data_IF_281052838881
#
_entry.id   IF_281052838881
#
_cell.length_a   1.000
_cell.length_b   1.000
_cell.length_c   1.000
_cell.angle_alpha   90.00
_cell.angle_beta   90.00
_cell.angle_gamma   90.00
#
_symmetry.space_group_name_H-M   'P 1'
#
loop_
_entity.id
_entity.type
_entity.pdbx_description
1 polymer ?
#
# COMPACT_ATOMS: atom_id res chain seq x y z
N UNK A 1 28.43 9.77 -57.04
CA UNK A 1 29.18 8.65 -56.89
C UNK A 1 28.06 8.31 -55.86
N UNK A 2 27.23 7.14 -56.43
CA UNK A 2 25.83 6.53 -55.97
C UNK A 2 25.30 6.85 -54.43
N UNK A 3 24.02 6.37 -54.85
CA UNK A 3 23.52 5.16 -54.70
C UNK A 3 23.17 4.14 -53.39
N UNK A 4 22.37 3.75 -52.96
CA UNK A 4 20.71 3.50 -53.02
C UNK A 4 19.97 3.02 -52.25
N UNK A 5 18.72 2.72 -52.07
CA UNK A 5 17.87 1.30 -51.67
C UNK A 5 18.29 0.64 -50.45
N UNK A 6 16.84 0.64 -49.69
CA UNK A 6 15.86 -0.70 -49.49
C UNK A 6 16.10 -0.80 -48.08
N UNK A 7 15.51 -0.92 -47.18
CA UNK A 7 13.72 -1.92 -46.70
C UNK A 7 14.00 -3.35 -46.90
N UNK A 8 13.82 -3.93 -45.86
CA UNK A 8 12.95 -5.30 -45.31
C UNK A 8 11.90 -5.53 -44.59
N UNK A 9 10.97 -6.02 -44.93
CA UNK A 9 9.64 -6.07 -44.16
C UNK A 9 9.41 -8.18 -44.41
N UNK A 10 9.11 -8.35 -43.16
CA UNK A 10 9.13 -9.51 -43.28
C UNK A 10 7.60 -10.38 -42.85
N UNK A 11 6.84 -10.73 -44.09
CA UNK A 11 5.34 -10.98 -44.12
C UNK A 11 5.13 -12.67 -43.76
N UNK A 12 4.24 -13.44 -43.04
CA UNK A 12 3.58 -14.62 -43.33
C UNK A 12 2.42 -14.13 -42.64
N UNK A 13 1.24 -14.06 -43.10
CA UNK A 13 0.01 -14.98 -44.04
C UNK A 13 -1.03 -15.44 -43.08
N UNK A 14 -1.96 -14.39 -43.74
CA UNK A 14 -3.40 -14.97 -43.29
C UNK A 14 -3.93 -15.80 -44.38
N UNK A 15 -4.97 -17.11 -43.99
CA UNK A 15 -5.78 -17.73 -45.08
C UNK A 15 -6.85 -18.17 -44.49
N UNK A 16 -8.12 -17.51 -45.22
CA UNK A 16 -9.38 -18.17 -44.97
C UNK A 16 -9.57 -18.34 -46.50
N UNK A 17 -10.70 -19.94 -46.28
CA UNK A 17 -10.84 -20.21 -47.68
C UNK A 17 -12.14 -20.85 -46.72
N UNK A 18 -13.89 -20.29 -47.09
CA UNK A 18 -14.91 -20.98 -46.98
C UNK A 18 -15.00 -21.78 -47.63
N UNK A 19 -16.43 -22.61 -47.45
CA UNK A 19 -17.18 -23.67 -48.28
C UNK A 19 -16.53 -25.13 -47.66
N UNK A 20 -17.73 -26.28 -46.67
CA UNK A 20 -19.42 -26.10 -47.15
C UNK A 20 -19.50 -27.47 -47.23
N UNK A 21 -20.69 -27.87 -46.17
CA UNK A 21 -21.47 -29.24 -46.02
C UNK A 21 -21.00 -29.87 -45.38
N UNK A 22 -22.60 -30.20 -44.70
CA UNK A 22 -22.55 -31.79 -43.87
C UNK A 22 -22.13 -33.00 -44.11
N UNK A 23 -22.08 -34.26 -43.80
CA UNK A 23 -22.83 -35.80 -43.76
C UNK A 23 -21.95 -36.53 -43.14
N UNK A 24 -23.22 -37.03 -41.79
CA UNK A 24 -23.02 -38.46 -41.07
C UNK A 24 -21.88 -38.90 -40.68
N UNK A 25 -22.10 -39.33 -39.32
CA UNK A 25 -21.54 -40.52 -38.51
C UNK A 25 -21.24 -42.18 -38.91
N UNK A 26 -20.28 -41.95 -38.40
CA UNK A 26 -19.95 -43.69 -38.27
C UNK A 26 -19.75 -43.60 -36.57
N UNK A 27 -20.68 -44.58 -36.08
CA UNK A 27 -20.15 -45.57 -35.02
C UNK A 27 -19.12 -46.35 -35.14
N UNK A 28 -17.88 -46.29 -33.83
CA UNK A 28 -16.63 -47.67 -33.48
C UNK A 28 -16.83 -47.96 -31.85
N UNK A 29 -17.51 -48.60 -31.68
CA UNK A 29 -17.39 -49.33 -30.15
C UNK A 29 -16.24 -49.94 -30.02
N UNK A 30 -15.55 -49.10 -29.06
CA UNK A 30 -14.70 -50.29 -28.47
C UNK A 30 -14.70 -50.36 -26.86
N UNK A 31 -14.75 -51.40 -26.05
CA UNK A 31 -15.34 -51.76 -24.98
C UNK A 31 -14.18 -51.34 -23.79
N UNK A 32 -14.25 -51.53 -22.80
CA UNK A 32 -13.89 -50.42 -21.38
C UNK A 32 -12.54 -50.53 -21.32
N UNK A 33 -12.08 -49.48 -20.53
CA UNK A 33 -10.86 -49.64 -19.24
C UNK A 33 -11.30 -49.22 -18.52
N UNK A 34 -11.03 -49.48 -17.42
CA UNK A 34 -11.62 -49.17 -16.13
C UNK A 34 -11.13 -47.89 -15.88
N UNK A 35 -12.10 -47.28 -14.74
CA UNK A 35 -12.47 -45.69 -14.51
C UNK A 35 -10.93 -46.01 -13.64
N UNK A 36 -9.99 -44.61 -14.05
CA UNK A 36 -9.05 -43.97 -13.25
C UNK A 36 -9.72 -42.65 -12.76
N UNK A 37 -9.55 -42.40 -11.64
CA UNK A 37 -10.22 -40.94 -11.62
C UNK A 37 -10.16 -40.02 -11.73
N UNK A 38 -11.40 -39.68 -12.33
CA UNK A 38 -11.28 -38.25 -13.32
C UNK A 38 -10.55 -36.81 -12.54
N UNK A 39 -9.43 -36.70 -12.44
CA UNK A 39 -8.82 -35.48 -12.20
C UNK A 39 -9.58 -34.25 -12.84
N UNK A 40 -11.15 -33.29 -12.46
CA UNK A 40 -11.60 -32.67 -12.83
C UNK A 40 -10.65 -31.64 -13.10
N UNK A 41 -10.75 -31.24 -14.43
CA UNK A 41 -9.83 -30.02 -14.20
C UNK A 41 -10.74 -28.88 -13.47
N UNK A 42 -10.47 -28.10 -12.55
CA UNK A 42 -11.33 -26.78 -11.96
C UNK A 42 -11.78 -26.26 -13.10
N UNK A 43 -13.28 -25.92 -13.07
CA UNK A 43 -13.69 -24.55 -13.41
C UNK A 43 -13.13 -23.70 -13.75
N UNK A 44 -13.35 -22.54 -14.53
CA UNK A 44 -12.94 -21.06 -14.42
C UNK A 44 -12.72 -20.57 -12.81
N UNK A 45 -13.96 -20.74 -12.47
CA UNK A 45 -14.46 -20.28 -11.14
C UNK A 45 -14.07 -20.90 -9.94
N UNK A 46 -13.65 -22.26 -9.62
CA UNK A 46 -13.16 -22.66 -8.88
C UNK A 46 -11.27 -22.42 -9.47
N UNK A 47 -10.95 -22.36 -10.01
CA UNK A 47 -9.61 -21.92 -10.07
C UNK A 47 -8.87 -20.04 -9.88
N UNK A 48 -10.38 -19.62 -9.88
CA UNK A 48 -10.50 -18.26 -9.30
C UNK A 48 -10.85 -18.59 -7.63
N UNK A 49 -11.33 -19.00 -7.30
CA UNK A 49 -11.49 -19.13 -5.67
C UNK A 49 -10.64 -20.08 -5.12
N UNK A 50 -9.53 -20.69 -5.70
CA UNK A 50 -8.60 -21.42 -5.53
C UNK A 50 -7.18 -20.33 -5.18
N UNK A 51 -7.03 -19.47 -6.28
CA UNK A 51 -6.11 -18.18 -6.24
C UNK A 51 -6.64 -17.23 -5.16
N UNK A 52 -7.96 -16.78 -4.95
CA UNK A 52 -8.12 -16.33 -3.71
C UNK A 52 -7.36 -16.88 -2.10
N UNK A 53 -8.14 -18.16 -2.26
CA UNK A 53 -7.82 -18.82 -0.87
C UNK A 53 -6.44 -18.75 -0.98
N UNK A 54 -5.16 -19.33 -1.99
CA UNK A 54 -3.48 -19.05 -2.03
C UNK A 54 -3.12 -17.66 -1.25
N UNK A 55 -3.85 -16.55 -2.29
CA UNK A 55 -3.69 -15.06 -1.87
C UNK A 55 -4.32 -14.72 -0.13
N UNK A 56 -5.39 -15.16 0.05
CA UNK A 56 -5.18 -14.68 1.49
C UNK A 56 -4.36 -15.80 2.31
N UNK A 57 -3.52 -16.71 1.90
CA UNK A 57 -2.57 -17.30 2.68
C UNK A 57 -3.66 -18.95 3.51
N UNK A 58 -4.58 -18.60 2.42
CA UNK A 58 -5.47 -20.21 2.77
C UNK A 58 -4.55 -21.60 2.57
N UNK A 59 -4.74 -22.55 3.44
CA UNK A 59 -4.69 -23.83 4.02
C UNK A 59 -5.65 -24.97 3.63
N UNK A 60 -5.38 -26.43 3.51
CA UNK A 60 -6.68 -27.32 3.23
C UNK A 60 -7.71 -27.05 2.65
N UNK A 61 -7.26 -26.75 1.29
CA UNK A 61 -8.86 -26.39 0.77
C UNK A 61 -9.88 -27.60 0.56
N UNK A 62 -11.06 -27.31 0.77
CA UNK A 62 -12.24 -28.03 0.48
C UNK A 62 -13.04 -27.45 -0.26
N UNK A 63 -13.97 -28.26 -0.88
CA UNK A 63 -14.78 -27.88 -1.78
C UNK A 63 -15.92 -28.59 -1.49
N UNK A 64 -16.96 -27.76 -0.90
CA UNK A 64 -18.32 -28.17 -0.83
C UNK A 64 -19.07 -28.56 -1.56
N UNK A 65 -19.98 -29.56 -1.89
CA UNK A 65 -21.23 -29.77 -2.49
C UNK A 65 -22.36 -28.37 -3.13
N UNK A 66 -21.63 -26.92 -3.42
CA UNK A 66 -22.48 -26.95 -3.32
C UNK A 66 -21.81 -24.90 -3.75
N UNK A 67 -20.78 -25.19 -4.22
CA UNK A 67 -20.29 -24.45 -5.23
C UNK A 67 -19.69 -23.05 -4.08
N UNK A 68 -18.39 -23.30 -3.89
CA UNK A 68 -17.56 -22.14 -3.19
C UNK A 68 -15.91 -23.16 -2.74
N UNK A 69 -14.97 -22.10 -2.05
CA UNK A 69 -13.75 -22.99 -1.34
C UNK A 69 -13.86 -22.68 0.06
N UNK A 70 -13.96 -24.19 1.17
CA UNK A 70 -13.23 -23.38 2.27
C UNK A 70 -11.72 -23.75 2.36
N UNK A 71 -11.16 -22.70 3.41
CA UNK A 71 -10.05 -22.99 3.44
C UNK A 71 -9.87 -22.53 5.06
N UNK A 72 -8.83 -23.05 5.41
CA UNK A 72 -7.97 -22.70 7.02
C UNK A 72 -7.26 -21.77 7.04
N UNK A 73 -7.10 -20.15 7.35
CA UNK A 73 -6.42 -19.33 8.01
C UNK A 73 -5.96 -19.45 9.70
N UNK A 74 -4.33 -19.46 9.83
CA UNK A 74 -3.95 -19.51 11.11
C UNK A 74 -4.42 -19.75 12.34
N UNK A 75 -5.20 -18.83 11.95
CA UNK A 75 -6.44 -18.57 13.60
C UNK A 75 -7.96 -18.67 13.09
N UNK A 76 -8.34 -18.58 11.70
CA UNK A 76 -9.92 -18.42 11.17
C UNK A 76 -10.40 -19.62 10.11
N UNK A 77 -10.90 -19.82 10.06
CA UNK A 77 -11.54 -20.53 8.69
C UNK A 77 -12.45 -19.69 8.03
N UNK A 78 -12.27 -19.37 6.71
CA UNK A 78 -12.99 -18.59 5.66
C UNK A 78 -13.14 -19.78 4.60
N UNK A 79 -14.59 -19.00 4.39
CA UNK A 79 -16.19 -19.50 2.84
C UNK A 79 -15.76 -18.57 2.02
N UNK A 80 -15.30 -19.13 0.88
CA UNK A 80 -15.42 -18.21 -0.10
C UNK A 80 -16.51 -18.79 -1.39
N UNK A 81 -17.51 -18.01 -1.70
CA UNK A 81 -18.32 -18.30 -2.82
C UNK A 81 -18.62 -17.26 -4.12
N UNK A 82 -18.64 -17.75 -5.06
CA UNK A 82 -19.18 -16.77 -6.28
C UNK A 82 -20.80 -16.77 -6.44
N UNK A 83 -21.09 -15.39 -6.72
CA UNK A 83 -22.20 -14.51 -6.42
C UNK A 83 -22.11 -13.89 -8.09
N UNK A 84 -23.46 -13.58 -8.32
CA UNK A 84 -23.98 -13.13 -9.62
C UNK A 84 -23.44 -13.45 -10.52
N UNK A 85 -23.84 -14.46 -10.74
CA UNK A 85 -23.34 -15.21 -12.40
C UNK A 85 -21.78 -15.21 -12.97
N UNK A 86 -20.86 -14.91 -11.57
CA UNK A 86 -19.51 -15.00 -12.21
C UNK A 86 -18.82 -13.96 -11.99
N UNK A 87 -19.68 -12.68 -11.47
CA UNK A 87 -19.22 -11.63 -11.32
C UNK A 87 -18.35 -10.98 -10.04
N UNK A 88 -19.02 -11.84 -9.05
CA UNK A 88 -18.15 -11.15 -7.36
C UNK A 88 -18.09 -12.77 -6.83
N UNK A 89 -17.04 -12.04 -5.63
CA UNK A 89 -16.94 -13.17 -4.95
C UNK A 89 -17.04 -12.74 -3.14
N UNK A 90 -17.76 -13.48 -2.67
CA UNK A 90 -18.27 -13.25 -1.03
C UNK A 90 -17.51 -14.38 -0.61
N UNK A 91 -16.51 -13.32 0.61
CA UNK A 91 -15.56 -14.46 1.45
C UNK A 91 -16.42 -14.05 3.07
N UNK A 92 -16.58 -14.82 3.82
CA UNK A 92 -16.58 -15.00 5.14
C UNK A 92 -15.46 -15.84 5.88
N UNK A 93 -15.11 -15.00 7.03
CA UNK A 93 -14.18 -15.50 7.66
C UNK A 93 -14.89 -15.47 9.05
N UNK A 94 -14.70 -16.86 9.56
CA UNK A 94 -15.17 -17.03 10.79
C UNK A 94 -13.83 -17.17 11.71
N UNK A 95 -13.93 -16.52 13.11
CA UNK A 95 -12.86 -16.70 13.90
C UNK A 95 -13.31 -17.95 15.02
N UNK A 96 -12.62 -18.05 15.57
CA UNK A 96 -12.93 -19.13 16.84
C UNK A 96 -14.14 -18.64 17.85
N UNK A 97 -15.30 -20.09 17.99
CA UNK A 97 -16.09 -19.46 18.61
C UNK A 97 -15.69 -19.25 19.74
N UNK A 98 -16.89 -18.64 20.33
CA UNK A 98 -17.45 -18.72 22.12
C UNK A 98 -18.72 -18.50 22.40
N UNK A 99 -19.29 -18.02 23.82
CA UNK A 99 -20.52 -18.10 24.28
C UNK A 99 -21.08 -17.08 23.50
N UNK A 100 -22.17 -17.16 23.03
CA UNK A 100 -22.80 -15.36 21.96
C UNK A 100 -22.66 -14.63 23.37
N UNK A 101 -22.65 -14.49 24.27
CA UNK A 101 -22.65 -13.05 25.53
C UNK A 101 -21.03 -12.62 25.08
N UNK A 102 -20.43 -13.73 24.92
CA UNK A 102 -18.62 -12.98 25.18
C UNK A 102 -18.16 -12.64 23.58
N UNK A 103 -19.18 -13.26 22.58
CA UNK A 103 -18.96 -12.65 21.35
C UNK A 103 -19.91 -11.35 21.45
N UNK A 104 -20.78 -11.60 21.64
CA UNK A 104 -21.66 -9.88 21.33
C UNK A 104 -21.18 -8.16 21.66
N UNK A 105 -20.54 -9.04 23.32
CA UNK A 105 -19.62 -8.20 24.57
C UNK A 105 -17.89 -8.07 23.51
N UNK A 106 -17.76 -8.75 22.73
CA UNK A 106 -16.02 -8.53 21.87
C UNK A 106 -16.26 -7.31 20.52
N UNK A 107 -17.29 -8.10 19.74
CA UNK A 107 -17.99 -7.47 18.73
C UNK A 107 -18.67 -6.09 18.99
N UNK A 108 -19.54 -5.45 20.06
CA UNK A 108 -19.97 -4.19 20.80
C UNK A 108 -18.15 -3.28 21.09
N UNK A 109 -17.14 -4.54 21.58
CA UNK A 109 -16.33 -3.29 21.89
C UNK A 109 -15.06 -3.01 20.64
N UNK A 110 -15.15 -3.42 19.56
CA UNK A 110 -14.34 -3.66 18.36
C UNK A 110 -15.08 -2.64 17.96
N UNK A 111 -13.26 -1.91 17.14
CA UNK A 111 -13.84 -0.74 16.07
C UNK A 111 -14.46 -1.31 14.57
N UNK A 112 -14.85 -1.16 13.53
CA UNK A 112 -15.15 -1.10 12.58
C UNK A 112 -14.07 -1.56 11.59
N UNK A 113 -14.04 -2.73 11.19
CA UNK A 113 -12.91 -3.46 9.94
C UNK A 113 -13.06 -2.26 8.90
N UNK A 114 -11.40 -2.30 8.10
CA UNK A 114 -11.17 -1.20 7.46
C UNK A 114 -11.69 -1.48 5.98
N UNK A 115 -11.90 -2.89 5.53
CA UNK A 115 -12.19 -3.43 4.40
C UNK A 115 -13.07 -4.82 4.18
N UNK A 116 -13.52 -5.11 5.54
CA UNK A 116 -14.67 -5.85 5.93
C UNK A 116 -16.15 -5.47 7.07
N UNK A 117 -16.95 -6.27 6.95
CA UNK A 117 -17.87 -6.13 8.16
C UNK A 117 -17.53 -7.10 9.27
N UNK A 118 -17.86 -6.52 10.25
CA UNK A 118 -18.11 -7.52 11.24
C UNK A 118 -19.17 -8.07 11.55
N UNK A 119 -19.73 -8.97 11.41
CA UNK A 119 -21.03 -9.56 12.24
C UNK A 119 -20.60 -10.81 12.78
N UNK A 120 -21.69 -11.24 13.80
CA UNK A 120 -22.02 -12.33 14.67
C UNK A 120 -22.69 -13.72 13.75
N UNK A 121 -21.87 -14.54 13.91
CA UNK A 121 -22.83 -15.91 13.33
C UNK A 121 -23.25 -16.92 14.41
N UNK A 122 -24.57 -16.82 14.40
CA UNK A 122 -25.24 -18.31 15.49
C UNK A 122 -24.64 -19.37 15.28
N UNK A 123 -24.43 -20.47 16.07
CA UNK A 123 -23.89 -21.76 15.88
C UNK A 123 -24.55 -22.55 16.95
N UNK A 124 -23.80 -23.96 16.47
CA UNK A 124 -24.93 -24.61 17.24
C UNK A 124 -24.57 -24.77 18.81
N UNK A 125 -25.66 -25.43 19.84
CA UNK A 125 -24.94 -25.07 21.41
C UNK A 125 -24.40 -24.08 22.07
N UNK A 126 -25.14 -22.99 21.86
CA UNK A 126 -25.10 -21.48 22.16
C UNK A 126 -23.54 -20.93 22.07
N UNK A 127 -23.11 -21.53 21.13
CA UNK A 127 -22.38 -20.64 20.45
C UNK A 127 -22.21 -19.76 19.74
N UNK A 128 -21.21 -19.10 19.05
CA UNK A 128 -21.17 -17.70 17.99
C UNK A 128 -19.85 -17.66 17.62
N UNK A 129 -20.03 -16.72 16.45
CA UNK A 129 -18.80 -17.14 15.48
C UNK A 129 -18.78 -15.20 15.52
N UNK A 130 -17.59 -14.57 15.84
CA UNK A 130 -17.42 -13.11 14.92
C UNK A 130 -16.92 -13.85 13.61
N UNK A 131 -17.79 -12.99 12.81
CA UNK A 131 -17.32 -13.19 11.01
C UNK A 131 -17.00 -11.81 10.50
N UNK A 132 -16.28 -11.68 9.68
CA UNK A 132 -15.72 -10.90 8.99
C UNK A 132 -15.87 -11.01 7.44
N UNK A 133 -16.89 -10.36 6.61
CA UNK A 133 -17.63 -10.25 5.72
C UNK A 133 -16.98 -9.35 4.92
N UNK A 134 -16.98 -10.21 3.52
CA UNK A 134 -16.21 -9.30 2.50
C UNK A 134 -16.78 -9.82 1.24
N UNK A 135 -17.49 -8.56 -0.06
CA UNK A 135 -17.44 -8.92 -1.11
C UNK A 135 -17.16 -8.12 -2.33
N UNK A 136 -16.63 -8.41 -3.27
CA UNK A 136 -15.57 -8.18 -4.72
C UNK A 136 -15.92 -8.37 -5.53
N UNK A 137 -15.08 -7.85 -6.87
CA UNK A 137 -15.46 -8.31 -8.25
C UNK A 137 -14.10 -8.97 -8.39
N UNK A 138 -14.63 -9.87 -8.79
CA UNK A 138 -13.63 -10.75 -9.70
C UNK A 138 -12.82 -10.76 -10.77
N UNK A 139 -13.05 -9.54 -11.33
CA UNK A 139 -12.69 -9.46 -12.92
C UNK A 139 -11.14 -8.61 -12.23
N UNK A 140 -10.70 -8.35 -10.87
CA UNK A 140 -9.96 -7.13 -10.79
C UNK A 140 -9.01 -7.38 -9.28
N UNK A 141 -8.59 -8.48 -8.98
CA UNK A 141 -7.92 -8.30 -7.77
C UNK A 141 -6.54 -9.07 -8.10
N UNK A 142 -5.73 -8.65 -7.63
CA UNK A 142 -4.48 -8.71 -6.83
C UNK A 142 -4.28 -8.49 -5.31
N UNK A 143 -5.23 -9.62 -4.78
CA UNK A 143 -5.53 -10.01 -3.89
C UNK A 143 -4.57 -10.11 -2.42
N UNK A 144 -3.09 -10.00 -3.08
CA UNK A 144 -2.56 -10.07 -2.14
C UNK A 144 -1.53 -8.36 -1.50
N UNK A 145 -2.63 -7.42 -1.95
CA UNK A 145 -2.57 -6.17 -1.88
C UNK A 145 -4.08 -5.52 -1.03
N UNK A 146 -5.00 -6.16 -0.46
CA UNK A 146 -6.36 -6.13 -0.12
C UNK A 146 -6.29 -5.47 1.20
N UNK A 147 -6.67 -4.90 1.92
CA UNK A 147 -6.56 -4.43 3.30
C UNK A 147 -7.33 -5.45 4.22
N UNK A 148 -8.43 -6.32 3.25
CA UNK A 148 -9.15 -7.24 3.59
C UNK A 148 -8.30 -8.27 4.42
N UNK A 149 -6.86 -8.13 4.22
CA UNK A 149 -5.64 -9.67 4.74
C UNK A 149 -5.59 -8.69 5.87
N UNK A 150 -5.34 -7.26 5.64
CA UNK A 150 -5.09 -6.70 7.52
C UNK A 150 -6.14 -6.92 8.15
N UNK A 151 -7.44 -6.65 7.70
CA UNK A 151 -8.65 -6.86 9.19
C UNK A 151 -8.40 -7.94 9.32
N UNK A 152 -8.51 -9.43 8.13
CA UNK A 152 -8.69 -10.52 9.03
C UNK A 152 -7.08 -10.84 10.38
N UNK A 153 -6.14 -10.33 9.54
CA UNK A 153 -4.84 -10.75 10.96
C UNK A 153 -5.16 -9.96 12.12
N UNK A 154 -5.51 -8.65 11.90
CA UNK A 154 -5.88 -7.79 12.91
C UNK A 154 -7.04 -8.24 14.04
N UNK A 155 -8.40 -8.64 13.31
CA UNK A 155 -9.37 -9.28 14.18
C UNK A 155 -9.18 -10.57 14.77
N UNK A 156 -8.67 -11.22 14.03
CA UNK A 156 -8.30 -12.63 14.38
C UNK A 156 -7.32 -12.58 15.46
N UNK A 157 -6.23 -12.04 15.21
CA UNK A 157 -5.21 -12.11 16.37
C UNK A 157 -5.98 -11.17 18.03
N UNK A 158 -6.55 -10.25 17.56
CA UNK A 158 -7.37 -9.64 19.05
C UNK A 158 -8.25 -10.51 19.52
N UNK A 159 -9.51 -11.11 18.97
CA UNK A 159 -9.86 -12.68 19.66
C UNK A 159 -9.19 -13.34 20.13
N UNK A 160 -7.72 -14.11 19.25
CA UNK A 160 -7.04 -14.77 19.87
C UNK A 160 -6.39 -14.26 21.36
N UNK A 161 -5.89 -12.98 21.60
CA UNK A 161 -5.28 -12.23 22.33
C UNK A 161 -5.81 -11.40 23.67
N UNK A 162 -7.69 -11.55 23.60
CA UNK A 162 -8.19 -10.59 24.38
C UNK A 162 -7.94 -9.36 24.57
N UNK A 163 -7.15 -8.63 23.28
CA UNK A 163 -6.78 -7.27 23.39
C UNK A 163 -7.80 -7.20 22.27
N UNK A 164 -8.06 -5.61 22.75
CA UNK A 164 -8.86 -4.26 22.01
C UNK A 164 -7.90 -4.24 20.44
N UNK A 165 -8.66 -4.88 19.34
CA UNK A 165 -7.82 -3.78 18.02
C UNK A 165 -8.42 -2.62 18.53
N UNK A 166 -7.00 -1.81 18.34
CA UNK A 166 -7.00 0.47 18.08
C UNK A 166 -7.34 -0.02 16.83
N UNK A 167 -8.77 1.13 16.74
CA UNK A 167 -9.02 1.12 15.87
C UNK A 167 -8.01 1.79 14.70
N UNK A 168 -7.86 1.23 13.47
CA UNK A 168 -7.28 1.56 12.40
C UNK A 168 -7.67 3.45 12.03
N UNK A 169 -7.00 4.37 12.95
CA UNK A 169 -8.15 5.96 13.20
C UNK A 169 -8.47 6.28 11.54
N UNK A 170 -9.39 6.46 11.63
CA UNK A 170 -9.57 7.39 10.30
C UNK A 170 -8.41 7.91 9.65
N UNK A 171 -8.38 7.97 8.65
CA UNK A 171 -7.08 8.60 7.88
C UNK A 171 -7.44 10.13 8.06
N UNK A 172 -9.06 10.67 8.20
CA UNK A 172 -9.10 12.28 8.34
C UNK A 172 -8.94 12.68 9.22
N UNK A 173 -8.68 12.14 10.40
CA UNK A 173 -8.79 12.72 11.74
C UNK A 173 -7.13 12.72 12.43
N UNK A 174 -6.38 11.96 11.50
CA UNK A 174 -4.75 11.71 11.29
C UNK A 174 -4.57 13.53 11.02
N UNK A 175 -3.61 14.03 11.83
CA UNK A 175 -3.29 15.19 11.65
C UNK A 175 -2.05 15.25 10.21
N UNK A 176 -2.24 16.02 9.14
CA UNK A 176 -1.53 15.79 7.76
C UNK A 176 0.04 16.07 8.12
N UNK A 177 1.49 14.95 7.70
CA UNK A 177 2.46 15.50 8.07
C UNK A 177 2.74 16.13 6.69
N UNK A 178 2.17 16.59 5.48
CA UNK A 178 2.86 17.20 4.22
C UNK A 178 1.63 17.10 3.73
N UNK A 179 1.27 17.96 2.79
CA UNK A 179 0.09 18.65 1.31
C UNK A 179 0.71 17.80 -0.15
N UNK A 180 -0.08 17.64 -0.61
CA UNK A 180 0.12 17.24 -1.76
C UNK A 180 -0.81 17.60 -3.15
N UNK A 181 -0.28 18.04 -4.35
CA UNK A 181 -1.22 18.10 -5.19
C UNK A 181 -0.74 17.24 -6.46
N UNK A 182 -1.90 16.33 -6.65
CA UNK A 182 -2.27 15.36 -7.26
C UNK A 182 -3.03 15.37 -8.78
N UNK A 183 -2.19 15.36 -9.98
CA UNK A 183 -2.55 15.53 -11.47
C UNK A 183 -3.90 14.53 -11.58
N UNK A 184 -4.54 15.01 -12.31
CA UNK A 184 -5.39 14.19 -13.47
C UNK A 184 -5.78 15.06 -14.48
N UNK A 185 -6.09 14.20 -14.98
CA UNK A 185 -6.65 14.70 -16.33
C UNK A 185 -8.64 14.38 -16.62
N UNK A 186 -9.38 14.52 -17.76
CA UNK A 186 -10.81 14.49 -17.56
C UNK A 186 -11.26 12.97 -17.57
N UNK A 187 -10.65 12.21 -17.82
CA UNK A 187 -10.57 10.37 -17.81
C UNK A 187 -10.96 10.03 -16.57
N UNK A 188 -9.99 11.03 -15.66
CA UNK A 188 -9.78 10.66 -14.01
C UNK A 188 -11.17 11.63 -13.69
N UNK A 189 -12.00 12.08 -14.01
CA UNK A 189 -12.99 12.97 -13.10
C UNK A 189 -14.05 12.25 -12.90
N UNK A 190 -13.97 11.79 -11.46
CA UNK A 190 -15.07 11.12 -10.76
C UNK A 190 -16.59 11.85 -11.10
N UNK A 191 -17.21 11.14 -11.74
CA UNK A 191 -19.12 11.72 -11.72
C UNK A 191 -19.58 11.46 -10.39
N UNK A 192 -20.94 11.93 -10.40
CA UNK A 192 -21.41 11.87 -9.12
C UNK A 192 -21.91 10.60 -8.60
N UNK A 193 -22.19 9.59 -9.83
CA UNK A 193 -22.73 8.39 -9.00
C UNK A 193 -21.53 7.35 -8.12
N UNK A 194 -19.86 7.63 -8.81
CA UNK A 194 -18.87 6.98 -8.44
C UNK A 194 -18.72 7.73 -6.81
N UNK A 195 -19.39 9.05 -6.97
CA UNK A 195 -18.24 10.05 -5.62
C UNK A 195 -19.61 9.40 -4.67
N UNK A 196 -20.97 9.37 -4.69
CA UNK A 196 -21.46 8.88 -3.99
C UNK A 196 -21.08 7.25 -3.61
N UNK A 197 -20.88 6.10 -4.57
CA UNK A 197 -20.58 5.54 -3.95
C UNK A 197 -19.58 4.92 -3.28
N UNK A 198 -18.31 6.03 -3.50
CA UNK A 198 -17.42 6.02 -2.63
C UNK A 198 -17.51 6.41 -1.32
N UNK A 199 -17.88 7.53 -1.22
CA UNK A 199 -18.78 8.01 0.32
C UNK A 199 -19.69 7.32 0.97
N UNK A 200 -20.53 6.15 0.45
CA UNK A 200 -20.95 5.11 1.07
C UNK A 200 -20.15 3.98 1.74
N UNK A 201 -19.15 3.25 0.50
CA UNK A 201 -18.33 2.20 1.28
C UNK A 201 -16.85 2.90 2.13
N UNK A 202 -16.92 4.17 2.01
CA UNK A 202 -15.93 4.94 3.31
C UNK A 202 -16.74 5.04 4.57
N UNK A 203 -17.70 5.02 4.41
CA UNK A 203 -18.34 5.06 6.22
C UNK A 203 -18.31 3.25 6.60
N UNK A 204 -17.94 2.59 5.85
CA UNK A 204 -17.55 1.45 6.47
C UNK A 204 -16.08 1.04 6.56
N UNK A 205 -15.16 2.17 6.29
CA UNK A 205 -13.94 1.70 5.99
C UNK A 205 -13.21 2.08 4.78
N UNK A 206 -13.63 1.27 4.21
CA UNK A 206 -13.47 1.35 2.43
C UNK A 206 -12.90 2.52 1.51
N UNK A 207 -11.88 2.28 1.18
CA UNK A 207 -11.31 3.33 -0.02
C UNK A 207 -10.71 3.18 -0.85
N UNK A 208 -11.58 2.72 -2.27
CA UNK A 208 -10.95 2.35 -3.30
C UNK A 208 -10.74 3.20 -4.40
N UNK A 209 -10.44 4.65 -3.72
CA UNK A 209 -9.94 5.52 -5.05
C UNK A 209 -8.45 5.52 -5.20
N UNK A 210 -8.13 5.07 -6.41
CA UNK A 210 -6.50 4.80 -6.25
C UNK A 210 -6.10 6.46 -7.09
N UNK A 211 -4.76 7.02 -6.55
CA UNK A 211 -4.38 8.20 -7.51
C UNK A 211 -2.93 7.76 -7.57
N UNK A 212 -2.52 8.28 -8.26
CA UNK A 212 -0.57 8.68 -8.11
C UNK A 212 0.32 9.34 -7.84
N UNK A 213 0.91 8.89 -6.79
CA UNK A 213 1.44 10.07 -5.56
C UNK A 213 3.04 10.01 -5.64
N UNK A 214 3.42 10.37 -4.50
CA UNK A 214 4.76 10.42 -4.00
C UNK A 214 5.47 9.08 -3.11
N UNK A 215 6.48 9.52 -3.26
CA UNK A 215 7.10 7.51 -2.91
C UNK A 215 6.81 8.01 -1.15
N UNK A 216 6.72 9.44 -0.67
CA UNK A 216 6.69 9.64 1.01
C UNK A 216 5.66 9.79 1.31
N UNK A 217 4.70 9.55 0.50
CA UNK A 217 3.54 9.88 1.11
C UNK A 217 3.34 9.21 2.42
N UNK A 218 2.74 9.24 3.39
CA UNK A 218 2.07 8.91 4.33
C UNK A 218 0.41 9.01 4.78
N UNK A 219 -0.07 7.96 5.40
CA UNK A 219 -1.66 8.00 5.95
C UNK A 219 -1.92 9.33 6.63
N UNK A 220 -3.18 9.82 5.96
CA UNK A 220 -3.53 10.81 6.32
C UNK A 220 -2.69 12.35 5.82
N UNK A 221 -2.02 12.45 5.12
CA UNK A 221 -1.33 13.42 4.67
C UNK A 221 -2.62 13.72 3.29
N UNK A 222 -2.33 14.93 3.14
CA UNK A 222 -3.37 15.97 2.92
C UNK A 222 -3.33 16.19 1.07
N UNK A 223 -4.28 15.75 0.11
CA UNK A 223 -4.03 15.49 -1.17
C UNK A 223 -5.19 16.95 -1.79
N UNK A 224 -4.90 17.41 -2.62
CA UNK A 224 -5.42 18.45 -3.62
C UNK A 224 -5.59 17.82 -5.04
N UNK A 225 -6.42 17.39 -5.48
CA UNK A 225 -6.67 17.22 -6.94
C UNK A 225 -6.96 18.19 -8.08
N UNK A 226 -5.99 17.97 -8.92
CA UNK A 226 -5.71 19.18 -9.70
C UNK A 226 -5.86 18.50 -11.36
N UNK A 227 -6.68 19.13 -11.97
CA UNK A 227 -7.46 18.65 -13.29
C UNK A 227 -6.39 19.33 -13.96
N UNK A 228 -5.74 19.04 -14.88
CA UNK A 228 -4.89 19.15 -16.49
C UNK A 228 -5.59 20.15 -17.29
N UNK A 229 -6.60 19.52 -18.22
CA UNK A 229 -7.22 19.85 -19.45
C UNK A 229 -8.74 18.96 -19.46
N UNK A 230 -10.11 19.97 -19.65
CA UNK A 230 -10.00 20.64 -19.98
C UNK A 230 -10.14 22.18 -18.75
N UNK A 231 -9.91 21.60 -17.44
CA UNK A 231 -11.18 22.15 -16.19
C UNK A 231 -9.33 23.12 -15.31
N UNK A 232 -8.49 22.77 -15.57
CA UNK A 232 -7.27 23.57 -15.23
C UNK A 232 -7.48 24.09 -14.07
N UNK A 233 -7.66 23.12 -12.57
CA UNK A 233 -8.14 23.68 -11.22
C UNK A 233 -8.28 22.86 -10.73
N UNK A 234 -7.39 22.96 -9.31
CA UNK A 234 -8.23 22.11 -7.85
C UNK A 234 -9.28 21.79 -7.75
N UNK A 235 -10.06 20.80 -7.82
CA UNK A 235 -11.56 20.44 -7.89
C UNK A 235 -12.23 19.44 -6.70
N UNK A 236 -10.74 18.67 -6.04
CA UNK A 236 -11.34 17.78 -4.75
C UNK A 236 -10.36 18.32 -3.96
N UNK A 237 -10.47 17.88 -2.66
CA UNK A 237 -9.74 17.44 -1.32
C UNK A 237 -9.76 15.66 -0.84
N UNK A 238 -8.82 15.24 -0.23
CA UNK A 238 -8.76 13.63 0.03
C UNK A 238 -7.75 13.52 1.15
N UNK A 239 -7.82 12.85 1.96
CA UNK A 239 -5.93 12.23 3.14
C UNK A 239 -6.17 11.11 1.93
N UNK A 240 -4.57 10.69 2.48
CA UNK A 240 -4.06 9.04 1.87
C UNK A 240 -4.58 8.43 2.93
N UNK A 241 -5.61 7.43 2.18
CA UNK A 241 -5.72 6.21 3.17
C UNK A 241 -4.80 5.33 3.23
N UNK A 242 -3.79 5.10 2.59
CA UNK A 242 -2.51 4.23 3.10
C UNK A 242 -1.27 5.00 2.71
N UNK A 243 -0.52 4.37 2.87
CA UNK A 243 0.91 4.57 2.46
C UNK A 243 1.46 4.29 1.00
N UNK A 244 2.44 4.90 0.52
CA UNK A 244 2.36 4.82 -1.54
C UNK A 244 2.73 3.66 -1.47
N UNK A 245 2.49 3.08 -2.13
CA UNK A 245 2.57 1.56 -3.38
C UNK A 245 2.74 1.52 -3.96
N UNK A 246 3.74 0.41 -4.54
CA UNK A 246 3.96 0.03 -5.97
C UNK A 246 2.98 -1.08 -6.50
N UNK A 247 2.53 -0.55 -7.92
CA UNK A 247 1.61 -1.41 -8.30
C UNK A 247 1.72 -1.46 -10.15
N UNK A 248 2.01 -2.12 -10.58
CA UNK A 248 2.19 -2.01 -12.22
C UNK A 248 0.90 -2.88 -13.12
N UNK A 249 0.08 -3.39 -12.21
CA UNK A 249 -1.19 -4.27 -13.14
C UNK A 249 -2.79 -2.68 -12.76
N UNK A 250 -2.19 -1.69 -12.29
CA UNK A 250 -3.49 -0.74 -12.27
C UNK A 250 -3.11 -0.07 -13.63
N UNK A 251 -4.32 -0.19 -14.12
CA UNK A 251 -4.81 0.21 -15.53
C UNK A 251 -4.89 1.94 -15.51
N UNK A 252 -4.22 2.89 -16.63
CA UNK A 252 -4.46 4.30 -16.02
C UNK A 252 -5.64 4.38 -17.15
N UNK A 253 -6.07 5.60 -16.62
CA UNK A 253 -7.12 6.31 -17.98
C UNK A 253 -6.36 6.64 -18.79
N UNK A 254 -5.42 7.55 -18.90
CA UNK A 254 -4.57 8.43 -19.57
C UNK A 254 -4.55 7.44 -21.23
N UNK A 255 -4.63 8.43 -22.31
CA UNK A 255 -4.23 7.72 -23.61
C UNK A 255 -2.89 7.61 -23.50
N UNK A 256 -1.78 8.45 -22.27
CA UNK A 256 -0.17 8.32 -22.74
C UNK A 256 -0.07 7.02 -22.21
N UNK A 257 1.39 6.57 -22.59
CA UNK A 257 2.56 5.73 -21.65
C UNK A 257 2.89 6.29 -20.65
N UNK A 258 2.35 5.10 -19.27
CA UNK A 258 2.53 5.49 -18.22
C UNK A 258 4.27 4.97 -18.01
N UNK A 259 4.64 5.70 -16.66
CA UNK A 259 6.36 4.99 -16.32
C UNK A 259 5.84 3.80 -15.79
N UNK A 260 7.33 2.43 -16.01
CA UNK A 260 6.84 1.64 -15.21
C UNK A 260 6.83 1.07 -13.90
N UNK A 261 7.17 2.78 -13.01
CA UNK A 261 7.75 2.74 -12.04
C UNK A 261 6.84 3.75 -10.72
N UNK A 262 5.33 3.70 -11.16
CA UNK A 262 4.64 4.55 -10.41
C UNK A 262 4.23 4.22 -9.15
N UNK A 263 3.89 5.05 -8.45
CA UNK A 263 3.85 4.77 -6.50
C UNK A 263 2.25 5.66 -6.93
N UNK A 264 1.25 4.77 -6.10
CA UNK A 264 0.00 4.47 -5.73
C UNK A 264 -0.68 5.21 -4.37
N UNK A 265 -1.45 5.72 -3.99
CA UNK A 265 -2.07 5.33 -2.60
C UNK A 265 -3.64 5.63 -2.66
N UNK A 266 -4.32 4.81 -1.82
CA UNK A 266 -5.66 4.78 -1.11
C UNK A 266 -6.32 6.11 -1.07
N UNK A 267 -7.17 6.48 -1.57
CA UNK A 267 -7.55 8.28 -1.03
C UNK A 267 -8.85 7.85 -0.30
N UNK A 268 -9.14 8.77 0.82
CA UNK A 268 -10.51 8.76 1.43
C UNK A 268 -11.52 9.57 0.25
N UNK A 269 -12.76 9.38 0.34
CA UNK A 269 -13.59 9.64 -0.82
C UNK A 269 -12.94 11.33 -0.55
N UNK A 270 -12.74 11.60 -2.17
CA UNK A 270 -12.76 12.81 -2.69
C UNK A 270 -13.87 13.42 -2.59
N UNK A 271 -13.48 14.64 -1.75
CA UNK A 271 -15.10 15.75 -1.72
C UNK A 271 -14.90 17.26 -2.74
N UNK A 272 -15.90 17.50 -2.86
CA UNK A 272 -15.44 18.49 -4.20
C UNK A 272 -15.64 19.68 -3.59
N UNK A 273 -14.66 20.71 -4.11
CA UNK A 273 -14.53 22.07 -3.62
C UNK A 273 -14.93 22.87 -4.86
N UNK A 274 -15.41 24.19 -4.84
CA UNK A 274 -15.22 25.09 -5.70
C UNK A 274 -13.76 25.25 -6.15
N UNK A 275 -13.93 25.32 -7.38
CA UNK A 275 -12.67 25.41 -7.90
C UNK A 275 -11.75 25.82 -7.88
N UNK A 276 -10.32 25.68 -7.61
CA UNK A 276 -9.15 26.42 -7.48
C UNK A 276 -8.16 26.55 -8.50
N UNK A 277 -8.00 27.95 -9.69
CA UNK A 277 -7.37 27.55 -10.50
C UNK A 277 -5.83 27.98 -10.23
N UNK A 278 -5.08 26.74 -10.97
CA UNK A 278 -3.99 26.71 -11.03
C UNK A 278 -3.14 27.85 -11.01
N UNK A 279 -3.35 29.20 -11.36
CA UNK A 279 -3.39 30.75 -11.09
C UNK A 279 -2.67 30.88 -9.00
N UNK A 280 -4.30 30.64 -8.83
CA UNK A 280 -4.18 30.63 -7.55
C UNK A 280 -3.56 29.85 -6.21
N UNK A 281 -3.21 28.46 -6.95
CA UNK A 281 -2.34 27.66 -6.36
C UNK A 281 -0.93 28.34 -6.68
N UNK A 282 -0.30 28.84 -7.92
CA UNK A 282 0.55 29.34 -8.20
C UNK A 282 1.37 30.55 -7.28
N UNK A 283 -0.04 31.64 -7.10
CA UNK A 283 0.16 32.13 -6.58
C UNK A 283 0.76 32.21 -4.56
N UNK A 284 -0.17 31.12 -4.29
CA UNK A 284 0.24 30.54 -3.18
C UNK A 284 1.39 30.34 -2.34
N UNK A 285 2.16 29.57 -3.73
CA UNK A 285 3.76 28.88 -4.16
C UNK A 285 4.54 29.90 -4.59
N UNK A 286 4.55 31.23 -4.31
CA UNK A 286 5.56 32.59 -5.05
C UNK A 286 5.72 32.15 -6.59
N UNK A 287 4.82 31.48 -7.42
CA UNK A 287 4.66 31.73 -8.37
C UNK A 287 5.15 30.09 -8.79
N UNK A 288 6.07 29.43 -7.97
CA UNK A 288 7.39 28.43 -8.00
C UNK A 288 6.25 27.13 -8.15
N UNK A 289 6.01 26.32 -9.00
CA UNK A 289 5.40 25.06 -9.18
C UNK A 289 5.50 24.51 -10.41
N UNK A 290 6.30 23.46 -10.59
CA UNK A 290 6.63 22.37 -11.96
C UNK A 290 5.63 21.62 -12.15
N UNK A 291 4.89 22.00 -12.85
CA UNK A 291 3.75 20.90 -13.58
C UNK A 291 3.93 19.53 -14.08
N UNK A 292 5.05 19.29 -14.41
CA UNK A 292 5.85 18.37 -15.60
C UNK A 292 6.12 17.38 -14.22
N UNK A 293 6.16 16.37 -15.45
CA UNK A 293 6.74 15.08 -14.89
C UNK A 293 5.51 14.39 -13.71
N UNK A 294 6.13 13.32 -12.51
CA UNK A 294 5.12 12.66 -12.05
C UNK A 294 4.32 13.55 -11.10
N UNK A 295 3.32 12.56 -10.97
CA UNK A 295 2.11 13.21 -9.78
C UNK A 295 2.86 13.33 -8.11
N UNK A 296 2.23 14.08 -7.78
CA UNK A 296 2.41 13.92 -6.43
C UNK A 296 2.99 15.32 -6.14
N UNK A 297 2.87 16.65 -6.05
CA UNK A 297 3.80 17.83 -5.92
C UNK A 297 3.75 18.20 -4.66
N UNK A 298 5.00 18.44 -3.60
CA UNK A 298 4.49 18.90 -2.74
C UNK A 298 3.90 20.11 -2.69
N UNK A 299 3.48 20.42 -1.16
CA UNK A 299 3.15 21.84 -1.03
C UNK A 299 3.43 22.19 0.17
N UNK A 300 3.80 23.99 0.74
CA UNK A 300 4.20 23.92 1.50
C UNK A 300 2.75 24.01 2.70
N UNK A 301 3.17 23.85 4.06
CA UNK A 301 2.01 24.86 5.03
C UNK A 301 1.44 26.09 4.40
N UNK A 302 1.94 26.56 4.36
CA UNK A 302 1.73 28.45 4.21
C UNK A 302 0.96 28.45 2.86
N UNK A 303 1.36 27.56 1.93
CA UNK A 303 0.20 27.30 0.56
C UNK A 303 -0.99 26.50 0.82
N UNK A 304 -1.29 25.89 1.76
CA UNK A 304 -2.77 25.39 2.69
C UNK A 304 -3.41 26.40 3.30
N UNK A 305 -2.34 27.26 3.88
CA UNK A 305 -3.04 28.48 5.00
C UNK A 305 -3.64 29.50 3.76
N UNK A 306 -3.00 29.66 2.80
CA UNK A 306 -3.00 30.86 2.06
C UNK A 306 -4.41 30.94 1.32
N UNK A 307 -4.80 29.28 0.92
CA UNK A 307 -5.93 29.47 -0.20
C UNK A 307 -6.89 28.94 0.47
N UNK A 308 -8.27 29.43 -0.24
CA UNK A 308 -9.24 29.28 0.64
C UNK A 308 -10.10 27.88 0.00
N UNK A 309 -10.70 27.13 0.87
CA UNK A 309 -11.11 25.80 0.59
C UNK A 309 -13.03 26.27 1.03
N UNK A 310 -13.61 26.05 -0.01
CA UNK A 310 -15.19 26.26 0.13
C UNK A 310 -15.83 24.73 -0.49
N UNK A 311 -16.62 24.02 -0.12
CA UNK A 311 -17.47 23.22 -0.69
C UNK A 311 -18.21 23.31 -1.87
N UNK A 312 -18.58 22.60 -2.72
CA UNK A 312 -19.31 23.02 -3.87
C UNK A 312 -20.64 23.20 -3.43
N UNK A 313 -20.75 22.12 -2.79
CA UNK A 313 -22.55 21.67 -2.03
C UNK A 313 -21.97 22.16 -0.53
N UNK A 314 -22.68 23.18 0.00
CA UNK A 314 -22.57 23.71 0.91
C UNK A 314 -22.43 22.28 2.28
N UNK A 315 -23.40 21.75 2.16
CA UNK A 315 -23.68 20.86 3.07
C UNK A 315 -22.52 19.72 3.27
N UNK A 316 -21.59 19.53 2.49
CA UNK A 316 -20.22 19.02 2.44
C UNK A 316 -19.29 19.57 3.35
N UNK A 317 -19.45 21.01 4.02
CA UNK A 317 -18.29 22.11 4.19
C UNK A 317 -18.01 21.60 5.81
N UNK A 318 -18.68 20.73 6.28
CA UNK A 318 -18.04 20.35 7.50
C UNK A 318 -16.85 19.07 7.51
N UNK A 319 -17.46 18.23 6.26
CA UNK A 319 -16.26 17.47 5.93
C UNK A 319 -15.13 17.82 5.31
N UNK A 320 -15.44 19.26 4.17
CA UNK A 320 -14.18 19.72 3.55
C UNK A 320 -13.34 20.05 4.97
N UNK A 321 -13.50 20.54 5.89
CA UNK A 321 -13.20 21.72 7.27
C UNK A 321 -12.38 20.37 8.09
N UNK A 322 -12.66 19.49 8.33
CA UNK A 322 -12.73 18.08 8.69
C UNK A 322 -11.10 17.17 7.86
N UNK A 323 -11.22 17.48 6.37
CA UNK A 323 -10.59 17.23 5.39
C UNK A 323 -8.92 17.95 5.34
N UNK A 324 -9.44 19.01 5.41
CA UNK A 324 -8.38 20.10 5.26
C UNK A 324 -7.91 21.05 6.19
N UNK A 325 -6.75 20.50 6.60
CA UNK A 325 -6.46 20.62 7.86
C UNK A 325 -4.83 21.19 7.26
N UNK A 326 -4.14 22.28 7.81
CA UNK A 326 -2.67 22.66 7.58
C UNK A 326 -1.70 21.65 7.99
N UNK A 327 -0.76 21.24 6.98
CA UNK A 327 0.51 20.10 7.63
C UNK A 327 0.87 20.82 8.53
N UNK A 328 1.22 19.88 9.61
CA UNK A 328 2.11 20.19 10.89
C UNK A 328 3.30 19.77 10.35
N UNK A 329 3.99 19.20 9.43
CA UNK A 329 5.33 18.87 9.24
C UNK A 329 6.40 20.01 8.76
N UNK A 330 7.49 19.76 9.00
CA UNK A 330 8.54 20.80 8.63
C UNK A 330 8.93 20.91 6.80
N UNK A 331 8.17 21.90 6.91
CA UNK A 331 8.73 22.08 4.96
C UNK A 331 9.82 22.52 4.69
N UNK A 332 10.81 23.28 5.79
CA UNK A 332 11.57 24.09 5.90
C UNK A 332 12.94 22.83 6.96
N UNK A 333 13.91 22.77 6.06
CA UNK A 333 14.89 21.43 6.43
C UNK A 333 15.89 22.66 7.18
N UNK A 334 15.47 22.55 8.85
CA UNK A 334 17.24 22.62 9.18
C UNK A 334 18.40 22.24 9.39
N UNK A 335 19.14 23.41 9.64
CA UNK A 335 20.42 22.75 9.83
C UNK A 335 20.85 21.54 10.43
N UNK A 336 21.07 20.38 9.63
CA UNK A 336 21.65 18.98 10.09
C UNK A 336 22.63 19.28 11.18
N UNK A 337 23.52 20.05 11.35
CA UNK A 337 24.64 19.92 12.57
C UNK A 337 23.89 20.66 13.90
N UNK A 338 22.55 21.28 13.69
CA UNK A 338 21.92 21.73 14.81
C UNK A 338 20.66 21.22 15.23
N UNK A 339 20.26 20.35 14.50
CA UNK A 339 18.89 19.45 14.42
C UNK A 339 18.39 18.99 15.71
N UNK A 340 17.40 19.61 16.49
CA UNK A 340 17.29 18.73 17.85
C UNK A 340 16.39 17.86 17.46
N UNK A 341 15.65 16.86 18.64
CA UNK A 341 15.31 15.86 18.23
C UNK A 341 13.59 16.14 18.22
N UNK A 342 13.09 17.25 18.57
CA UNK A 342 11.59 17.76 18.08
C UNK A 342 11.89 17.92 16.41
N UNK A 343 12.78 18.86 15.80
CA UNK A 343 13.01 18.95 14.64
C UNK A 343 13.02 17.51 13.77
N UNK A 344 13.39 16.43 14.34
CA UNK A 344 13.54 15.24 13.57
C UNK A 344 12.49 14.71 13.32
N UNK A 345 11.93 14.67 14.40
CA UNK A 345 10.64 13.96 14.60
C UNK A 345 9.47 14.75 13.51
N UNK A 346 9.67 15.89 13.43
CA UNK A 346 8.64 17.00 12.43
C UNK A 346 8.54 17.17 11.18
N UNK A 347 9.89 17.16 10.70
CA UNK A 347 10.29 17.19 9.36
C UNK A 347 9.50 16.27 8.59
N UNK A 348 9.02 17.12 7.40
CA UNK A 348 7.63 16.13 6.35
C UNK A 348 8.53 15.54 5.32
N UNK A 349 7.80 14.14 5.52
CA UNK A 349 8.54 13.57 4.07
C UNK A 349 8.64 13.36 3.03
N UNK A 350 7.80 15.09 2.65
CA UNK A 350 7.81 15.78 1.15
C UNK A 350 8.53 17.04 1.58
N UNK A 351 9.46 16.92 2.33
CA UNK A 351 10.59 18.20 2.17
C UNK A 351 12.14 17.65 1.98
N UNK A 352 11.84 16.38 1.63
CA UNK A 352 12.84 15.45 1.50
C UNK A 352 12.63 14.65 -0.13
N UNK A 353 12.91 15.31 -1.22
CA UNK A 353 13.11 15.05 -2.58
C UNK A 353 14.04 14.05 -3.20
N UNK A 354 14.94 13.67 -2.07
CA UNK A 354 15.39 13.05 -2.51
C UNK A 354 16.41 11.89 -1.93
N UNK A 355 17.00 11.04 -2.14
CA UNK A 355 17.76 10.01 -1.11
C UNK A 355 18.66 10.98 -0.32
N UNK A 356 19.73 11.32 -0.90
CA UNK A 356 20.60 12.10 -0.13
C UNK A 356 19.77 13.16 0.71
N UNK A 357 18.91 13.89 0.87
CA UNK A 357 18.08 14.51 2.05
C UNK A 357 17.60 13.90 2.94
N UNK A 358 17.39 12.06 2.55
CA UNK A 358 17.21 11.38 3.93
C UNK A 358 18.08 10.81 4.60
N UNK A 359 19.71 11.08 3.75
CA UNK A 359 20.66 10.45 4.52
C UNK A 359 21.22 11.62 5.02
N UNK A 360 21.26 13.10 4.78
CA UNK A 360 21.30 14.16 5.59
C UNK A 360 20.70 14.28 6.50
N UNK A 361 19.58 14.25 6.49
CA UNK A 361 18.20 15.27 7.45
C UNK A 361 17.83 13.96 8.38
N UNK A 362 17.92 12.59 8.19
CA UNK A 362 17.19 11.88 8.80
C UNK A 362 18.29 10.59 9.23
N UNK A 363 19.65 10.26 8.83
CA UNK A 363 20.20 9.30 9.14
C UNK A 363 21.61 9.84 9.83
N UNK A 364 21.96 10.91 9.14
CA UNK A 364 23.10 11.47 9.70
C UNK A 364 23.09 12.29 10.84
N UNK A 365 21.85 12.92 11.29
CA UNK A 365 21.51 13.59 12.44
C UNK A 365 21.27 12.14 13.62
N UNK A 366 20.56 11.11 13.65
CA UNK A 366 20.19 9.81 14.07
C UNK A 366 21.71 9.32 14.35
N UNK A 367 22.34 9.01 13.82
CA UNK A 367 23.46 8.33 14.29
C UNK A 367 24.65 9.23 14.89
N UNK A 368 24.59 10.65 14.62
CA UNK A 368 25.27 11.45 15.43
C UNK A 368 25.02 11.61 17.30
N UNK A 369 23.59 11.30 16.89
CA UNK A 369 22.57 11.43 18.33
C UNK A 369 22.91 10.26 18.73
N UNK A 370 22.56 8.68 18.31
CA UNK A 370 22.59 8.27 19.32
C UNK A 370 24.13 6.94 19.60
N UNK A 371 25.05 7.50 18.55
CA UNK A 371 26.24 6.62 18.76
C UNK A 371 27.56 7.31 19.54
N UNK A 372 27.94 6.81 20.30
CA UNK A 372 28.87 7.08 20.88
C UNK A 372 30.37 7.45 20.89
N UNK A 373 31.71 7.92 21.11
CA UNK A 373 32.84 8.38 20.50
C UNK A 373 33.21 7.20 20.11
N UNK A 374 33.06 6.05 20.51
CA UNK A 374 34.04 5.18 20.02
C UNK A 374 33.47 4.08 18.72
N UNK A 375 32.62 5.32 18.27
CA UNK A 375 31.86 4.47 16.88
C UNK A 375 32.17 5.61 16.22
N UNK A 376 32.24 4.84 14.43
CA UNK A 376 33.04 5.88 13.33
C UNK A 376 31.46 5.32 12.67
N UNK A 377 31.15 6.44 11.70
CA UNK A 377 30.12 6.21 10.85
C UNK A 377 30.89 5.90 9.53
N UNK A 378 31.10 5.54 8.39
CA UNK A 378 31.35 5.65 6.99
C UNK A 378 30.63 5.75 5.86
N UNK A 379 30.92 6.85 5.28
CA UNK A 379 29.56 6.49 3.91
C UNK A 379 30.00 5.52 2.57
N UNK A 380 29.32 5.11 1.81
CA UNK A 380 30.20 4.42 0.83
C UNK A 380 30.80 3.61 1.19
N UNK A 381 30.66 2.91 2.11
CA UNK A 381 31.46 1.54 2.45
C UNK A 381 31.92 0.39 1.27
N UNK A 382 32.71 -0.48 1.19
CA UNK A 382 32.68 -1.25 0.50
C UNK A 382 32.56 -2.40 0.56
N UNK A 383 31.41 -3.05 0.63
CA UNK A 383 31.15 -4.23 1.17
C UNK A 383 30.90 -5.23 -0.32
N UNK A 384 32.09 -6.36 -0.53
CA UNK A 384 32.18 -7.37 -1.86
C UNK A 384 32.49 -6.68 -3.10
N UNK A 385 31.25 -6.70 -4.09
CA UNK A 385 31.57 -6.02 -4.97
C UNK A 385 30.52 -4.78 -5.44
N UNK A 386 29.82 -4.04 -3.91
CA UNK A 386 28.86 -2.75 -3.88
C UNK A 386 29.69 -2.21 -2.73
N UNK A 387 28.71 -1.19 -3.08
CA UNK A 387 28.53 -0.05 -1.30
C UNK A 387 27.51 -0.02 -0.99
N UNK A 388 27.69 -0.49 0.60
CA UNK A 388 26.33 -0.04 1.07
C UNK A 388 26.74 1.07 1.90
N UNK A 389 25.35 1.70 1.87
CA UNK A 389 25.41 3.69 2.00
C UNK A 389 25.81 3.77 3.87
N UNK A 390 26.03 3.59 4.25
CA UNK A 390 26.73 3.81 5.81
C UNK A 390 27.07 2.19 6.19
N UNK A 391 28.09 2.57 7.21
CA UNK A 391 28.55 1.15 8.39
C UNK A 391 28.80 2.44 9.08
N UNK A 392 28.51 1.61 10.48
CA UNK A 392 28.75 1.44 11.78
C UNK A 392 30.23 0.82 11.89
N UNK A 393 31.07 1.70 12.66
CA UNK A 393 32.14 0.90 12.89
C UNK A 393 32.87 0.97 14.25
N UNK A 394 33.43 -0.13 15.14
CA UNK A 394 33.84 0.37 16.33
C UNK A 394 35.00 -0.20 15.51
N UNK A 395 36.26 0.16 16.36
CA UNK A 395 37.70 0.82 16.68
C UNK A 395 37.91 -0.52 15.08
N UNK A 396 37.71 0.31 13.81
CA UNK A 396 37.94 0.00 12.52
C UNK A 396 37.01 -1.03 11.83
N UNK A 397 36.75 -2.37 13.17
CA UNK A 397 35.58 -3.25 12.65
C UNK A 397 33.98 -3.18 12.77
N UNK A 398 33.02 -3.31 11.13
CA UNK A 398 32.00 -3.04 10.89
C UNK A 398 31.17 -3.94 11.86
N UNK A 399 30.61 -3.20 12.92
CA UNK A 399 28.85 -3.54 13.37
C UNK A 399 28.19 -3.40 13.24
N UNK A 400 27.23 -2.57 11.84
CA UNK A 400 26.49 -3.00 11.51
C UNK A 400 26.23 -1.72 10.14
N UNK A 401 25.47 -2.36 9.33
CA UNK A 401 25.51 -2.18 7.85
C UNK A 401 24.07 -1.41 7.56
N UNK A 402 23.57 0.09 7.41
CA UNK A 402 22.90 0.49 6.95
C UNK A 402 22.36 1.08 5.26
N UNK A 403 21.22 0.88 4.72
CA UNK A 403 20.85 0.98 3.67
C UNK A 403 19.84 2.38 3.54
N UNK A 404 19.92 3.54 2.51
CA UNK A 404 19.08 4.59 2.46
C UNK A 404 17.93 4.18 1.65
N UNK A 405 17.33 4.41 1.90
CA UNK A 405 15.84 4.86 0.50
C UNK A 405 14.79 6.42 1.22
N UNK A 406 14.29 6.48 0.08
CA UNK A 406 13.38 7.76 -0.16
C UNK A 406 11.84 6.87 0.74
N UNK A 407 12.05 5.87 -0.01
CA UNK A 407 10.80 5.40 0.41
C UNK A 407 11.04 3.47 0.62
N UNK A 408 10.94 3.05 1.28
CA UNK A 408 11.10 1.62 1.16
C UNK A 408 9.55 0.88 0.48
N UNK A 409 9.34 -0.42 0.32
CA UNK A 409 8.42 -0.51 -0.76
C UNK A 409 7.55 -1.71 1.02
N UNK A 410 6.29 -0.89 1.09
CA UNK A 410 5.65 -2.20 1.65
C UNK A 410 5.74 -3.37 1.23
N UNK A 411 6.14 -4.82 1.90
CA UNK A 411 6.46 -6.12 2.11
C UNK A 411 4.56 -6.59 1.29
N UNK A 412 4.59 -7.81 -0.20
CA UNK A 412 3.34 -7.93 -0.11
C UNK A 412 3.27 -9.40 0.69
N UNK A 413 2.01 -9.69 1.95
CA UNK A 413 1.95 -10.14 2.86
C UNK A 413 2.75 -10.28 4.33
N UNK A 414 3.54 -9.29 4.35
CA UNK A 414 4.52 -9.09 5.42
C UNK A 414 5.99 -9.60 5.19
N UNK A 415 6.29 -10.21 3.77
CA UNK A 415 7.46 -11.19 3.50
C UNK A 415 8.86 -9.98 2.97
N UNK A 416 9.27 -9.43 3.62
CA UNK A 416 10.34 -8.56 3.26
C UNK A 416 10.89 -8.96 2.85
N UNK A 417 11.99 -10.67 2.34
CA UNK A 417 12.55 -11.25 1.48
C UNK A 417 12.76 -11.22 0.20
N UNK A 418 11.43 -11.11 -0.19
CA UNK A 418 10.73 -10.70 -1.57
C UNK A 418 11.42 -9.08 -1.95
N UNK A 419 11.71 -8.13 -1.37
CA UNK A 419 11.73 -6.36 -1.48
C UNK A 419 12.86 -6.38 -1.98
N UNK A 420 13.22 -6.20 -2.96
CA UNK A 420 14.44 -5.71 -4.04
C UNK A 420 15.36 -4.87 -2.80
N UNK A 421 14.79 -3.83 -1.88
CA UNK A 421 15.80 -3.01 -0.74
C UNK A 421 16.20 -4.18 0.48
N UNK A 422 15.43 -4.71 1.03
CA UNK A 422 15.62 -6.16 1.62
C UNK A 422 17.03 -7.03 1.34
N UNK A 423 16.99 -7.45 -0.04
CA UNK A 423 17.71 -8.23 -0.58
C UNK A 423 19.00 -7.54 -1.13
N UNK A 424 18.94 -5.94 -0.93
CA UNK A 424 19.85 -5.33 -1.21
C UNK A 424 20.92 -5.32 0.76
N UNK A 425 20.11 -4.81 1.32
CA UNK A 425 20.70 -4.78 2.95
C UNK A 425 20.85 -6.06 3.19
N UNK A 426 20.19 -7.44 3.05
CA UNK A 426 20.88 -8.77 2.90
C UNK A 426 22.28 -9.52 2.94
N UNK A 427 22.40 -8.69 1.17
CA UNK A 427 24.12 -9.06 0.26
C UNK A 427 24.79 -8.08 1.30
N UNK A 428 24.87 -7.00 2.45
CA UNK A 428 25.53 -6.82 2.72
C UNK A 428 25.90 -7.40 4.03
N UNK A 429 25.18 -7.09 4.66
CA UNK A 429 24.84 -7.74 5.90
C UNK A 429 25.61 -8.92 5.78
N UNK A 430 25.62 -10.26 4.55
CA UNK A 430 25.95 -11.28 5.34
C UNK A 430 27.26 -10.94 4.52
N UNK A 431 27.66 -10.06 3.56
CA UNK A 431 29.34 -9.65 3.15
C UNK A 431 29.89 -9.21 4.27
N UNK A 432 29.54 -8.56 4.97
CA UNK A 432 30.15 -8.28 6.44
C UNK A 432 29.80 -8.74 7.85
N UNK A 433 28.84 -9.97 7.50
CA UNK A 433 28.63 -10.47 8.37
C UNK A 433 27.77 -9.84 10.16
N UNK A 434 27.37 -8.73 10.18
CA UNK A 434 27.32 -8.15 11.03
C UNK A 434 25.20 -8.08 10.82
N UNK A 435 24.40 -7.19 11.76
CA UNK A 435 23.00 -6.77 11.87
C UNK A 435 22.59 -5.80 10.24
N UNK A 436 21.68 -5.43 9.88
CA UNK A 436 21.33 -3.96 9.03
C UNK A 436 20.20 -3.36 9.93
N UNK A 437 20.15 -1.98 9.05
CA UNK A 437 19.20 -1.14 9.26
C UNK A 437 18.46 -0.90 7.74
N UNK A 438 17.27 -0.39 7.31
CA UNK A 438 17.13 0.20 6.13
C UNK A 438 15.81 1.29 6.67
N UNK A 439 16.28 2.22 6.46
CA UNK A 439 15.83 3.82 6.79
C UNK A 439 15.56 4.76 5.70
N UNK A 440 14.27 4.88 5.68
CA UNK A 440 13.76 6.14 4.73
C UNK A 440 13.17 7.42 5.27
N UNK A 441 12.34 8.05 4.36
CA UNK A 441 12.07 9.13 4.98
C UNK A 441 11.19 9.47 6.13
N UNK A 442 10.40 8.41 6.32
CA UNK A 442 9.67 7.89 7.36
C UNK A 442 9.52 6.71 8.53
N UNK A 443 10.28 5.94 8.02
CA UNK A 443 10.32 4.73 9.09
C UNK A 443 12.31 4.55 8.95
N UNK A 444 12.27 3.93 10.15
CA UNK A 444 13.39 2.70 10.63
C UNK A 444 13.27 1.23 10.48
N UNK A 445 13.56 0.14 9.88
CA UNK A 445 13.65 -0.79 9.98
C UNK A 445 14.65 -2.21 10.51
N UNK A 446 14.82 -2.61 11.13
CA UNK A 446 15.49 -3.30 11.89
C UNK A 446 15.80 -4.89 11.73
N UNK A 447 17.43 -4.97 10.90
CA UNK A 447 16.99 -6.39 10.54
C UNK A 447 18.38 -7.39 11.67
N UNK A 448 17.83 -8.71 12.46
CA UNK A 448 18.96 -8.83 12.85
C UNK A 448 19.85 -9.80 11.91
N UNK A 449 21.45 -9.72 12.30
CA UNK A 449 22.27 -10.66 11.30
C UNK A 449 21.12 -11.95 10.74
N UNK A 450 22.07 -12.07 9.55
CA UNK A 450 21.27 -13.27 8.67
C UNK A 450 19.95 -13.40 8.61
N UNK A 451 18.95 -11.84 9.40
CA UNK A 451 18.02 -11.98 9.05
C UNK A 451 16.98 -11.72 7.21
N UNK A 452 15.78 -12.32 7.20
CA UNK A 452 15.41 -12.06 5.93
C UNK A 452 14.22 -11.11 6.02
N UNK A 453 13.75 -10.69 7.19
CA UNK A 453 12.84 -9.79 7.98
C UNK A 453 13.05 -8.99 8.96
N UNK A 454 12.62 -7.67 8.98
CA UNK A 454 12.79 -6.70 10.02
C UNK A 454 12.17 -7.65 11.22
N UNK A 455 13.23 -7.62 12.68
CA UNK A 455 12.34 -8.11 13.94
C UNK A 455 11.58 -6.93 14.55
N UNK A 456 11.67 -5.45 14.29
CA UNK A 456 11.45 -3.97 14.66
C UNK A 456 11.08 -3.30 13.33
N UNK A 457 9.94 -2.45 13.30
CA UNK A 457 9.20 -0.92 12.70
C UNK A 457 9.47 -0.12 13.56
N UNK A 458 10.09 0.96 13.11
CA UNK A 458 10.28 2.11 14.02
C UNK A 458 9.43 3.34 13.13
N UNK A 459 8.54 3.76 13.13
CA UNK A 459 7.69 4.87 12.32
C UNK A 459 8.81 6.03 13.46
N UNK A 460 9.58 7.18 12.54
CA UNK A 460 10.17 8.26 12.36
C UNK A 460 9.31 9.47 13.57
N UNK A 461 8.10 9.62 13.32
CA UNK A 461 7.39 10.70 13.83
C UNK A 461 7.08 10.36 15.29
N UNK A 462 6.86 9.18 15.32
CA UNK A 462 6.10 8.81 16.86
C UNK A 462 7.58 8.15 17.68
N UNK A 463 8.17 7.51 17.08
CA UNK A 463 9.81 6.82 17.62
C UNK A 463 9.84 7.54 19.04
N UNK A 464 9.67 6.69 20.37
CA UNK A 464 9.56 7.05 21.36
C UNK A 464 11.46 6.75 22.00
N UNK A 465 11.78 7.30 23.22
CA UNK A 465 12.98 7.16 24.00
C UNK A 465 13.65 5.50 23.57
N UNK A 466 12.36 4.50 24.07
CA UNK A 466 12.90 3.34 23.85
C UNK A 466 13.16 2.61 22.22
N UNK A 467 12.23 3.46 21.26
CA UNK A 467 12.90 3.01 19.77
C UNK A 467 13.90 3.56 19.52
N UNK A 468 14.94 4.18 20.03
CA UNK A 468 15.72 5.55 19.56
C UNK A 468 17.11 4.82 20.47
N UNK A 469 17.03 4.13 21.70
CA UNK A 469 17.95 3.19 22.42
C UNK A 469 17.83 1.42 21.60
N UNK A 470 16.27 1.23 20.86
CA UNK A 470 16.92 0.12 20.30
C UNK A 470 17.18 0.43 19.10
N UNK A 471 17.16 1.34 18.70
CA UNK A 471 18.25 1.47 16.81
C UNK A 471 19.84 1.42 17.85
N UNK A 472 20.25 2.39 18.88
CA UNK A 472 21.11 2.42 19.28
C UNK A 472 22.11 1.11 19.79
N UNK A 473 21.04 0.06 20.44
CA UNK A 473 21.67 -1.00 20.82
C UNK A 473 21.40 -1.99 19.55
N UNK A 474 20.88 -2.07 18.81
CA UNK A 474 21.01 -2.43 17.58
C UNK A 474 21.98 -2.17 16.45
N UNK A 475 23.01 -0.98 16.44
CA UNK A 475 23.85 -0.73 15.57
C UNK A 475 25.46 -0.93 16.40
N UNK A 476 25.43 -1.44 17.50
CA UNK A 476 26.31 -0.97 18.45
C UNK A 476 26.84 -2.60 18.88
N UNK A 477 25.25 -3.98 17.83
CA UNK A 477 26.03 -5.33 17.96
C UNK A 477 27.25 -5.70 17.48
N UNK A 478 28.03 -5.88 18.26
CA UNK A 478 29.62 -6.48 17.37
C UNK A 478 29.47 -8.33 17.54
#
# INVERSE_FOLDING_TARGET
MNADVRARISKTSLRIDDEGESVASIAAMTPGVPDEPHVTTPGLADARLAQLATALGGENLEWPDGGGVVFDLDRATAEASIKEGGARVAVHVMLSPATATEVEEWVASQPEPIATVLEIEEGELDEAFPCLMFERSLDFVSWGLDAVLDDIAAFAAAWAGAEGIEPAGDPRDIAPSSAWLLMGDEASYPDSDELARRTAVAQVGVFDAKWTTAKQTIVGDLYLVYFTAPRKAVHFVARAASNAFYADDIEVSTEGTVANQQQWTYLTPLIEIRPIPLATVLAANDGHLVMRGRSGKFLRPEVISALNFVALNPDDQAAVDRVVVTPAGLADLPDPAQLTLHDWHSIAGGALPLESHVSQYVVEPLLNRLLGRRFETRREYRAGRGFVDYVVLQDGAPTAAIEVKLAMATPTHGDWSRTREAQQLRRYTAELDVPGALIDANRILLFARGSASPYREIERRSASADDLEAVRVHLEQS
#
